data_IF_005711603281
#
_entry.id   IF_005711603281
#
_cell.length_a   1.000
_cell.length_b   1.000
_cell.length_c   1.000
_cell.angle_alpha   90.00
_cell.angle_beta   90.00
_cell.angle_gamma   90.00
#
_symmetry.space_group_name_H-M   'P 1'
#
loop_
_entity.id
_entity.type
_entity.pdbx_description
1 polymer ?
#
# COMPACT_ATOMS: atom_id res chain seq x y z
N UNK A 1 51.75 -16.43 6.20
CA UNK A 1 51.31 -17.70 5.01
C UNK A 1 49.74 -18.19 5.61
N UNK A 2 49.06 -17.78 5.65
CA UNK A 2 47.47 -17.79 5.50
C UNK A 2 46.63 -17.33 4.27
N UNK A 3 46.26 -18.74 3.44
CA UNK A 3 45.70 -18.46 2.49
C UNK A 3 44.26 -18.54 2.90
N UNK A 4 44.01 -17.41 3.17
CA UNK A 4 41.94 -17.81 3.37
C UNK A 4 41.16 -18.44 1.94
N UNK A 5 40.70 -19.79 2.49
CA UNK A 5 39.62 -20.05 1.86
C UNK A 5 38.63 -19.47 1.00
N UNK A 6 38.29 -18.43 0.02
CA UNK A 6 37.31 -17.84 -0.57
C UNK A 6 36.40 -19.42 -0.85
N UNK A 7 35.22 -19.34 0.00
CA UNK A 7 34.28 -20.59 0.22
C UNK A 7 33.87 -20.41 -1.35
N UNK A 8 33.58 -21.82 -2.03
CA UNK A 8 33.31 -22.52 -3.18
C UNK A 8 31.70 -22.31 -3.48
N UNK A 9 30.81 -21.72 -2.78
CA UNK A 9 29.54 -21.20 -2.49
C UNK A 9 29.06 -20.52 -4.12
N UNK A 10 29.98 -19.79 -4.69
CA UNK A 10 29.68 -18.95 -5.95
C UNK A 10 29.74 -20.11 -6.92
N UNK A 11 29.96 -21.40 -7.34
CA UNK A 11 29.88 -22.59 -8.18
C UNK A 11 28.62 -22.85 -8.22
N UNK A 12 27.69 -22.56 -7.19
CA UNK A 12 26.62 -23.59 -7.61
C UNK A 12 25.20 -22.79 -7.22
N UNK A 13 25.16 -21.26 -7.71
CA UNK A 13 25.04 -20.80 -8.08
C UNK A 13 24.24 -21.09 -8.83
N UNK A 14 22.44 -21.05 -9.41
CA UNK A 14 21.90 -21.12 -10.78
C UNK A 14 22.07 -19.67 -11.19
N UNK A 15 21.80 -20.08 -12.65
CA UNK A 15 21.41 -18.85 -13.38
C UNK A 15 20.38 -18.08 -13.81
N UNK A 16 20.77 -16.65 -13.52
CA UNK A 16 19.23 -15.85 -13.42
C UNK A 16 18.34 -15.96 -14.36
N UNK A 17 18.74 -16.50 -15.67
CA UNK A 17 17.38 -16.85 -16.66
C UNK A 17 16.76 -18.47 -16.86
N UNK A 18 17.37 -19.08 -15.85
CA UNK A 18 16.65 -20.13 -14.85
C UNK A 18 15.75 -19.52 -14.55
N UNK A 19 15.57 -19.10 -13.09
CA UNK A 19 14.80 -18.16 -12.19
C UNK A 19 13.53 -17.58 -13.48
N UNK A 20 14.25 -16.93 -14.37
CA UNK A 20 13.16 -16.01 -15.32
C UNK A 20 12.29 -16.53 -15.94
N UNK A 21 13.19 -18.27 -16.74
CA UNK A 21 11.86 -18.96 -17.32
C UNK A 21 11.04 -20.03 -16.52
N UNK A 22 11.66 -20.26 -15.30
CA UNK A 22 10.60 -20.51 -14.30
C UNK A 22 9.09 -19.91 -13.79
N UNK A 23 9.67 -18.57 -13.40
CA UNK A 23 8.67 -17.25 -13.20
C UNK A 23 7.50 -17.32 -14.22
N UNK A 24 7.84 -17.09 -16.00
CA UNK A 24 7.88 -16.83 -16.32
C UNK A 24 6.28 -18.32 -17.08
N UNK A 25 7.06 -19.06 -16.61
CA UNK A 25 5.89 -20.28 -16.60
C UNK A 25 4.92 -20.00 -15.91
N UNK A 26 5.49 -19.88 -14.07
CA UNK A 26 4.64 -19.46 -13.78
C UNK A 26 3.45 -18.90 -13.61
N UNK A 27 3.55 -17.52 -13.96
CA UNK A 27 2.88 -16.48 -14.23
C UNK A 27 2.18 -16.57 -15.07
N UNK A 28 2.63 -17.24 -16.03
CA UNK A 28 1.53 -17.71 -17.95
C UNK A 28 0.59 -19.01 -17.56
N UNK A 29 1.18 -19.69 -16.79
CA UNK A 29 0.67 -20.93 -16.73
C UNK A 29 1.16 -21.85 -18.03
N UNK A 30 1.92 -21.65 -19.05
CA UNK A 30 2.15 -22.07 -20.01
C UNK A 30 3.19 -21.54 -20.91
N UNK A 31 4.16 -22.82 -20.76
CA UNK A 31 5.72 -23.17 -21.49
C UNK A 31 5.38 -22.21 -23.14
N UNK A 32 4.12 -21.95 -23.41
CA UNK A 32 4.42 -21.17 -25.10
C UNK A 32 4.28 -19.81 -24.87
N UNK A 33 3.41 -19.58 -24.00
CA UNK A 33 3.15 -18.11 -23.72
C UNK A 33 4.51 -17.28 -23.14
N UNK A 34 5.03 -18.12 -22.40
CA UNK A 34 6.22 -17.48 -21.50
C UNK A 34 7.76 -17.56 -22.40
N UNK A 35 7.12 -18.35 -23.36
CA UNK A 35 8.40 -18.70 -24.46
C UNK A 35 8.40 -17.21 -25.24
N UNK A 36 6.76 -16.81 -25.75
CA UNK A 36 7.16 -15.90 -26.41
C UNK A 36 7.67 -14.11 -25.64
N UNK A 37 6.76 -14.36 -24.11
CA UNK A 37 7.55 -13.18 -23.38
C UNK A 37 8.63 -13.15 -23.28
N UNK A 38 10.04 -14.36 -23.20
CA UNK A 38 11.26 -14.38 -22.75
C UNK A 38 12.13 -14.23 -24.41
N UNK A 39 11.22 -14.05 -25.14
CA UNK A 39 11.65 -14.08 -27.18
C UNK A 39 12.58 -15.41 -27.33
N UNK A 40 12.21 -16.75 -26.57
CA UNK A 40 12.87 -17.62 -26.49
C UNK A 40 12.08 -19.16 -27.20
N UNK A 41 12.56 -20.30 -27.77
CA UNK A 41 11.92 -21.20 -28.19
C UNK A 41 11.61 -21.73 -26.81
N UNK A 42 10.64 -22.46 -26.74
CA UNK A 42 9.33 -23.40 -26.06
C UNK A 42 10.34 -24.34 -24.96
N UNK A 43 11.36 -25.27 -26.44
CA UNK A 43 12.50 -26.22 -26.01
C UNK A 43 13.58 -25.45 -24.62
N UNK A 44 13.77 -24.31 -25.09
CA UNK A 44 15.03 -23.20 -24.36
C UNK A 44 14.63 -23.41 -22.94
N UNK A 45 13.04 -22.87 -22.74
CA UNK A 45 11.93 -22.22 -21.64
C UNK A 45 12.22 -23.82 -20.77
N UNK A 46 11.63 -25.25 -21.34
CA UNK A 46 12.04 -26.19 -20.69
C UNK A 46 13.31 -26.69 -19.95
N UNK A 47 14.17 -26.57 -21.22
CA UNK A 47 15.66 -26.93 -20.83
C UNK A 47 16.01 -25.80 -19.11
N UNK A 48 15.59 -24.53 -19.43
CA UNK A 48 16.16 -23.70 -18.29
C UNK A 48 15.48 -23.98 -17.15
N UNK A 49 13.96 -24.74 -16.65
CA UNK A 49 13.35 -24.56 -15.98
C UNK A 49 13.81 -26.33 -15.34
N UNK A 50 14.48 -27.33 -16.52
CA UNK A 50 14.95 -28.53 -15.68
C UNK A 50 16.06 -28.52 -15.27
N UNK A 51 17.06 -27.75 -15.65
CA UNK A 51 18.26 -27.30 -15.12
C UNK A 51 17.79 -26.99 -13.40
N UNK A 52 17.19 -26.02 -13.49
CA UNK A 52 16.71 -25.33 -11.98
C UNK A 52 16.20 -26.34 -11.63
N UNK A 53 15.40 -27.15 -11.44
CA UNK A 53 14.55 -28.30 -11.01
C UNK A 53 15.82 -28.92 -10.71
N UNK A 54 17.04 -29.77 -11.29
CA UNK A 54 18.43 -30.77 -11.43
C UNK A 54 19.16 -29.56 -10.27
N UNK A 55 19.69 -28.42 -10.10
CA UNK A 55 20.12 -27.74 -9.05
C UNK A 55 19.38 -27.92 -7.82
N UNK A 56 18.39 -27.80 -7.57
CA UNK A 56 17.32 -27.33 -6.68
C UNK A 56 17.04 -28.57 -5.94
N UNK A 57 17.13 -29.92 -6.84
CA UNK A 57 16.61 -31.46 -6.55
C UNK A 57 15.33 -31.37 -6.31
N UNK A 58 14.17 -30.85 -6.75
CA UNK A 58 12.97 -30.63 -6.62
C UNK A 58 12.04 -30.64 -7.53
N UNK A 59 10.80 -31.04 -7.95
CA UNK A 59 10.15 -30.84 -9.32
C UNK A 59 9.39 -29.23 -8.76
N UNK A 60 9.17 -28.31 -9.77
CA UNK A 60 8.55 -26.96 -9.51
C UNK A 60 7.66 -26.96 -10.22
N UNK A 61 6.95 -28.14 -11.20
CA UNK A 61 5.52 -27.79 -12.10
C UNK A 61 5.52 -29.45 -11.71
N UNK A 62 4.08 -29.54 -11.85
CA UNK A 62 3.48 -31.43 -11.88
C UNK A 62 3.70 -31.78 -13.51
N UNK A 63 3.83 -32.67 -14.17
CA UNK A 63 4.00 -33.32 -15.12
C UNK A 63 2.73 -34.40 -15.70
N UNK A 64 2.10 -33.64 -16.68
CA UNK A 64 0.73 -34.77 -16.86
C UNK A 64 -0.62 -34.39 -16.73
N UNK A 65 -0.76 -32.71 -16.26
CA UNK A 65 -2.45 -32.51 -16.50
C UNK A 65 -2.50 -31.28 -18.41
N UNK A 66 -3.71 -30.98 -18.03
CA UNK A 66 -3.91 -30.46 -19.24
C UNK A 66 -3.47 -28.97 -18.95
N UNK A 67 -3.41 -28.78 -17.78
CA UNK A 67 -2.54 -27.16 -17.41
C UNK A 67 -1.44 -27.46 -16.68
N UNK A 68 -0.54 -26.09 -16.47
CA UNK A 68 0.88 -26.30 -15.90
C UNK A 68 0.29 -25.73 -14.23
N UNK A 69 0.72 -26.69 -13.48
CA UNK A 69 0.25 -26.31 -11.93
C UNK A 69 1.83 -26.49 -10.62
N UNK A 70 1.97 -25.61 -10.29
CA UNK A 70 2.89 -25.29 -9.41
C UNK A 70 3.09 -26.34 -8.27
N UNK A 71 4.14 -27.48 -8.27
CA UNK A 71 4.42 -27.86 -6.89
C UNK A 71 4.17 -27.21 -5.36
N UNK A 72 4.51 -27.75 -4.40
CA UNK A 72 4.43 -26.94 -2.80
C UNK A 72 5.76 -25.98 -2.88
N UNK A 73 6.61 -27.08 -3.51
CA UNK A 73 8.41 -26.04 -3.34
C UNK A 73 8.38 -25.31 -4.50
N UNK A 74 7.54 -25.36 -5.89
CA UNK A 74 7.41 -24.42 -7.11
C UNK A 74 6.77 -22.68 -5.94
N UNK A 75 5.92 -23.05 -5.69
CA UNK A 75 5.11 -21.65 -4.87
C UNK A 75 6.07 -21.33 -4.43
N UNK A 76 6.17 -21.73 -3.43
CA UNK A 76 7.62 -21.40 -2.14
C UNK A 76 8.43 -20.92 -3.12
N UNK A 77 9.37 -21.41 -3.69
CA UNK A 77 9.95 -20.19 -4.80
C UNK A 77 9.82 -19.07 -5.35
N UNK A 78 8.58 -19.78 -5.91
CA UNK A 78 7.90 -18.26 -6.60
C UNK A 78 7.85 -17.11 -5.74
N UNK A 79 7.21 -17.27 -4.26
CA UNK A 79 7.16 -16.40 -3.64
C UNK A 79 8.55 -15.70 -2.89
N UNK A 80 9.65 -16.77 -2.97
CA UNK A 80 10.69 -16.27 -2.43
C UNK A 80 11.98 -15.56 -3.49
N UNK A 81 11.44 -15.50 -4.69
CA UNK A 81 12.67 -15.11 -5.89
C UNK A 81 11.60 -13.69 -6.84
N UNK A 82 10.46 -13.59 -6.22
CA UNK A 82 9.62 -12.84 -7.17
C UNK A 82 10.68 -11.55 -7.09
N UNK A 83 10.83 -11.25 -5.28
CA UNK A 83 11.46 -9.47 -5.06
C UNK A 83 12.63 -9.77 -5.13
N UNK A 84 13.81 -10.42 -4.92
CA UNK A 84 14.57 -10.09 -5.60
C UNK A 84 14.95 -10.09 -7.22
N UNK A 85 14.22 -11.00 -8.24
CA UNK A 85 14.20 -10.60 -8.99
C UNK A 85 13.97 -9.54 -9.72
N UNK A 86 12.55 -8.54 -9.39
CA UNK A 86 12.44 -7.43 -9.32
C UNK A 86 13.22 -6.51 -9.04
N UNK A 87 13.87 -6.68 -7.91
CA UNK A 87 15.12 -5.91 -7.16
C UNK A 87 15.98 -5.57 -8.42
N UNK A 88 16.79 -6.61 -8.98
CA UNK A 88 17.68 -6.64 -9.91
C UNK A 88 17.23 -6.40 -11.47
N UNK A 89 15.54 -6.46 -11.88
CA UNK A 89 15.14 -5.65 -13.00
C UNK A 89 15.25 -4.21 -12.87
N UNK A 90 14.71 -3.94 -11.53
CA UNK A 90 14.85 -2.15 -11.42
C UNK A 90 16.09 -1.69 -11.43
N UNK A 91 17.39 -2.35 -11.00
CA UNK A 91 18.61 -1.64 -10.67
C UNK A 91 19.04 -1.72 -12.57
N UNK A 92 18.65 -2.14 -13.19
CA UNK A 92 18.94 -2.58 -14.60
C UNK A 92 18.37 -1.33 -15.40
N UNK A 93 17.00 -1.30 -15.22
CA UNK A 93 16.30 -0.49 -15.69
C UNK A 93 16.63 1.17 -15.00
N UNK A 94 17.44 1.69 -14.33
CA UNK A 94 17.76 3.10 -13.49
C UNK A 94 18.90 2.74 -14.36
N UNK A 95 19.67 2.23 -15.01
CA UNK A 95 20.76 2.88 -16.00
C UNK A 95 20.33 2.46 -17.61
N UNK A 96 19.14 2.23 -18.09
CA UNK A 96 18.57 2.15 -19.52
C UNK A 96 17.53 3.46 -18.82
N UNK A 97 17.09 4.40 -17.88
CA UNK A 97 16.54 5.29 -18.13
C UNK A 97 17.67 6.18 -18.31
N UNK A 98 17.94 6.51 -19.98
CA UNK A 98 18.00 7.85 -20.38
C UNK A 98 17.22 9.02 -20.04
N UNK A 99 18.10 9.90 -19.04
CA UNK A 99 17.68 11.37 -18.67
C UNK A 99 16.16 12.32 -19.03
N UNK A 100 15.17 11.74 -19.70
CA UNK A 100 14.18 11.65 -19.97
C UNK A 100 13.01 12.07 -18.83
N UNK A 101 12.86 10.86 -19.15
CA UNK A 101 11.82 10.63 -17.66
C UNK A 101 12.08 9.91 -16.58
N UNK A 102 11.90 10.15 -15.32
CA UNK A 102 12.03 9.68 -14.16
C UNK A 102 10.91 9.66 -13.30
N UNK A 103 10.48 8.34 -13.21
CA UNK A 103 9.20 7.89 -12.03
C UNK A 103 9.70 8.22 -10.83
N UNK A 104 9.27 8.92 -10.24
CA UNK A 104 8.83 8.24 -8.73
C UNK A 104 7.95 7.52 -8.04
N UNK A 105 8.27 6.54 -7.46
CA UNK A 105 7.09 5.64 -6.96
C UNK A 105 6.92 5.75 -5.81
N UNK A 106 5.40 5.56 -5.42
CA UNK A 106 5.01 6.29 -4.01
C UNK A 106 4.18 5.15 -3.41
N UNK A 107 4.31 4.40 -2.65
CA UNK A 107 3.74 3.54 -1.85
C UNK A 107 2.76 4.42 -0.89
N UNK A 108 1.15 4.10 -0.98
CA UNK A 108 0.90 4.73 0.17
C UNK A 108 -0.95 4.55 0.39
N UNK A 109 -1.17 4.76 1.45
CA UNK A 109 -3.24 4.60 1.69
C UNK A 109 -4.13 5.28 0.59
N UNK A 110 -5.31 4.85 -0.01
CA UNK A 110 -6.11 5.02 -1.32
C UNK A 110 -6.70 6.73 -0.53
N UNK A 111 -7.01 6.40 0.93
CA UNK A 111 -7.81 7.47 1.58
C UNK A 111 -7.03 8.91 0.84
N UNK A 112 -5.33 8.71 2.06
CA UNK A 112 -4.20 9.81 1.75
C UNK A 112 -4.12 9.99 0.46
N UNK A 113 -4.16 9.14 -0.47
CA UNK A 113 -3.49 9.30 -2.22
C UNK A 113 -4.75 10.55 -2.45
N UNK A 114 -6.16 10.26 -2.17
CA UNK A 114 -6.81 11.01 -2.99
C UNK A 114 -7.29 12.12 -2.35
N UNK A 115 -7.16 12.26 -0.64
CA UNK A 115 -7.67 13.66 0.09
C UNK A 115 -6.12 14.42 -0.56
N UNK A 116 -5.45 13.93 -0.09
CA UNK A 116 -3.90 15.09 0.03
C UNK A 116 -3.02 14.98 -1.13
N UNK A 117 -2.87 14.13 -1.55
CA UNK A 117 -1.88 13.95 -2.39
C UNK A 117 -2.42 14.39 -3.97
N UNK A 118 -3.36 13.85 -4.37
CA UNK A 118 -3.88 14.11 -5.32
C UNK A 118 -4.32 15.42 -5.63
N UNK A 119 -4.41 16.32 -4.50
CA UNK A 119 -4.47 17.88 -4.68
C UNK A 119 -3.55 18.34 -4.78
N UNK A 120 -1.71 18.16 -4.06
CA UNK A 120 -1.17 18.76 -4.01
C UNK A 120 0.06 18.39 -5.11
N UNK A 121 -0.02 17.17 -5.45
CA UNK A 121 0.55 16.72 -6.84
C UNK A 121 0.81 17.32 -7.83
N UNK A 122 -0.41 18.36 -8.74
CA UNK A 122 -0.54 19.34 -9.73
C UNK A 122 0.47 20.36 -9.61
N UNK A 123 0.73 21.05 -7.99
CA UNK A 123 1.82 22.15 -7.36
C UNK A 123 3.35 21.22 -7.18
N UNK A 124 3.35 20.20 -7.09
CA UNK A 124 4.73 19.44 -7.48
C UNK A 124 5.08 19.55 -8.22
N UNK A 125 4.51 18.84 -9.51
CA UNK A 125 4.51 18.64 -10.55
C UNK A 125 5.29 19.89 -11.43
N UNK A 126 4.13 20.96 -11.24
CA UNK A 126 4.48 22.14 -12.03
C UNK A 126 5.93 22.95 -11.77
N UNK A 127 6.29 22.17 -10.81
CA UNK A 127 8.08 22.71 -10.58
C UNK A 127 9.22 21.68 -11.65
N UNK A 128 8.81 20.42 -11.70
CA UNK A 128 9.10 19.53 -12.32
C UNK A 128 8.30 18.16 -13.44
N UNK A 129 8.38 19.57 -14.76
CA UNK A 129 7.42 18.74 -15.83
C UNK A 129 8.03 17.79 -16.66
N UNK A 130 9.08 16.84 -16.33
CA UNK A 130 9.64 15.70 -16.58
C UNK A 130 9.33 14.85 -15.63
N UNK A 131 9.08 15.17 -14.17
CA UNK A 131 8.65 13.95 -13.58
C UNK A 131 7.48 13.15 -13.71
N UNK A 132 7.47 12.14 -13.86
CA UNK A 132 5.95 10.80 -13.65
C UNK A 132 6.23 10.67 -12.24
N UNK A 133 4.83 10.21 -11.97
CA UNK A 133 4.60 9.99 -10.42
C UNK A 133 4.05 8.72 -10.60
N UNK A 134 4.16 7.62 -9.70
CA UNK A 134 3.54 5.99 -9.94
C UNK A 134 3.42 6.26 -8.35
N UNK A 135 1.81 5.95 -8.52
CA UNK A 135 1.20 5.51 -6.94
C UNK A 135 0.66 4.37 -6.91
N UNK A 136 1.46 3.83 -5.88
CA UNK A 136 0.86 2.17 -5.69
C UNK A 136 -0.19 2.30 -4.20
N UNK A 137 -1.46 1.67 -4.29
CA UNK A 137 -2.28 2.08 -3.01
C UNK A 137 -2.31 0.64 -2.56
N UNK A 138 -2.08 0.88 -1.50
CA UNK A 138 -1.85 -0.86 -0.36
C UNK A 138 -2.67 -0.08 0.62
N UNK A 139 -3.66 -1.15 1.26
CA UNK A 139 -4.49 -0.61 2.66
C UNK A 139 -4.09 -1.45 3.66
N UNK A 140 -3.42 -2.87 3.74
CA UNK A 140 -3.27 -4.13 4.98
C UNK A 140 -2.12 -4.54 4.28
N UNK A 141 -0.89 -4.31 3.71
CA UNK A 141 0.00 -5.10 3.25
C UNK A 141 0.58 -4.00 3.20
N UNK A 142 2.29 -4.28 4.16
CA UNK A 142 3.29 -3.19 3.52
C UNK A 142 4.35 -4.33 2.31
N UNK A 143 3.98 -3.87 0.88
CA UNK A 143 4.92 -4.35 0.28
C UNK A 143 6.07 -3.53 -0.74
N UNK A 144 6.06 -2.53 -0.13
CA UNK A 144 7.03 -1.57 -0.62
C UNK A 144 7.97 -2.25 -1.31
N UNK A 145 7.74 -2.03 -2.88
CA UNK A 145 8.24 -2.71 -3.82
C UNK A 145 9.40 -2.24 -4.03
N UNK A 146 10.14 -2.77 -5.07
CA UNK A 146 11.61 -2.16 -5.03
C UNK A 146 12.03 -1.19 -5.67
N UNK A 147 10.96 -1.08 -6.66
CA UNK A 147 10.81 0.54 -7.36
C UNK A 147 10.47 1.73 -6.81
N UNK A 148 9.80 1.34 -5.31
CA UNK A 148 9.20 2.87 -4.53
C UNK A 148 10.55 2.59 -3.43
N UNK A 149 10.60 4.06 -3.33
CA UNK A 149 11.14 4.87 -2.77
C UNK A 149 10.50 5.70 -1.21
N UNK A 150 9.60 5.54 -1.80
CA UNK A 150 8.94 6.47 -0.74
C UNK A 150 7.35 5.81 0.12
N UNK A 151 7.22 5.52 0.91
CA UNK A 151 5.63 5.26 1.63
C UNK A 151 5.04 6.01 2.40
N UNK A 152 3.89 6.25 2.48
CA UNK A 152 3.18 6.86 2.96
C UNK A 152 2.42 6.29 4.26
N UNK A 153 2.11 6.10 5.51
CA UNK A 153 2.08 4.98 6.41
C UNK A 153 1.21 5.61 7.42
N UNK A 154 0.39 5.13 7.32
CA UNK A 154 -0.48 5.11 9.29
C UNK A 154 0.21 4.18 10.43
N UNK A 155 0.48 4.65 11.11
CA UNK A 155 1.32 3.74 12.48
C UNK A 155 1.39 4.75 13.52
N UNK A 156 2.25 3.59 14.16
CA UNK A 156 2.52 4.20 15.71
C UNK A 156 4.02 4.92 15.43
N UNK A 157 4.86 4.85 14.26
CA UNK A 157 6.44 5.45 13.87
C UNK A 157 7.33 4.55 13.63
N UNK A 158 6.91 3.58 13.77
CA UNK A 158 7.97 2.21 13.62
C UNK A 158 7.99 0.67 12.78
N UNK A 159 8.70 0.89 11.74
CA UNK A 159 8.77 -0.19 11.04
C UNK A 159 9.78 -0.64 10.79
N UNK A 160 10.42 -1.92 10.96
CA UNK A 160 11.72 -2.59 11.09
C UNK A 160 12.25 -2.75 9.65
N UNK A 161 13.38 -2.71 9.29
CA UNK A 161 13.85 -1.71 7.89
C UNK A 161 13.61 -0.38 7.33
N UNK A 162 12.79 0.19 8.01
CA UNK A 162 12.78 1.42 7.67
C UNK A 162 12.60 2.69 8.55
N UNK A 163 13.44 3.93 7.80
CA UNK A 163 12.99 5.18 8.75
C UNK A 163 12.22 5.59 8.48
N UNK A 164 11.64 6.20 9.57
CA UNK A 164 10.36 6.81 9.63
C UNK A 164 10.21 8.27 9.77
N UNK A 165 9.67 9.28 9.19
CA UNK A 165 9.12 10.83 9.18
C UNK A 165 7.93 10.75 9.75
N UNK A 166 7.76 11.68 10.98
CA UNK A 166 6.36 12.24 11.15
C UNK A 166 6.14 12.91 9.84
N UNK A 167 4.85 12.62 9.53
CA UNK A 167 3.90 13.86 8.67
C UNK A 167 2.86 14.50 9.26
N UNK A 168 2.04 13.62 9.78
CA UNK A 168 0.77 14.96 10.62
C UNK A 168 0.11 13.77 11.09
N UNK A 169 -0.61 14.41 12.16
CA UNK A 169 -1.67 13.36 13.19
C UNK A 169 -2.93 14.10 12.74
N UNK A 170 -3.96 12.92 12.87
CA UNK A 170 -5.04 13.18 12.23
C UNK A 170 -6.40 13.32 13.42
N UNK A 171 -7.04 13.99 13.64
CA UNK A 171 -8.45 14.42 14.29
C UNK A 171 -9.45 13.87 14.19
N UNK A 172 -10.27 12.62 14.97
CA UNK A 172 -11.21 12.11 14.63
C UNK A 172 -12.80 12.37 15.44
N UNK A 173 -13.67 12.69 14.42
CA UNK A 173 -14.97 13.21 15.11
C UNK A 173 -15.56 12.55 14.05
N UNK A 174 -17.08 12.49 15.17
CA UNK A 174 -18.14 11.88 14.49
C UNK A 174 -19.09 12.91 13.04
N UNK A 175 -19.52 11.93 12.14
CA UNK A 175 -20.08 13.00 11.03
C UNK A 175 -21.05 11.94 10.21
N UNK A 176 -22.27 12.85 10.02
CA UNK A 176 -23.12 12.54 8.75
C UNK A 176 -23.61 13.67 7.58
N UNK A 177 -24.47 12.85 6.91
CA UNK A 177 -25.29 13.73 5.96
C UNK A 177 -26.37 14.73 6.63
N UNK A 178 -25.76 16.09 5.88
CA UNK A 178 -27.14 16.95 6.79
C UNK A 178 -28.23 16.42 7.10
N UNK A 179 -29.05 15.43 5.60
CA UNK A 179 -30.41 15.00 5.99
C UNK A 179 -30.70 13.95 6.99
N UNK A 180 -29.10 12.97 7.17
CA UNK A 180 -29.72 11.88 8.12
C UNK A 180 -29.17 12.78 9.15
N UNK A 181 -29.18 14.14 9.54
CA UNK A 181 -28.93 14.95 11.17
C UNK A 181 -30.70 15.45 10.93
N UNK A 182 -31.26 16.02 10.10
CA UNK A 182 -32.61 16.04 9.93
C UNK A 182 -33.90 15.51 10.53
N UNK A 183 -33.50 14.05 10.00
CA UNK A 183 -34.13 13.04 10.11
C UNK A 183 -34.00 12.12 11.22
N UNK A 184 -32.50 12.30 11.93
CA UNK A 184 -32.44 11.80 13.54
C UNK A 184 -31.54 13.07 14.00
N UNK A 185 -32.08 14.05 14.55
CA UNK A 185 -31.63 14.84 15.42
C UNK A 185 -30.24 14.49 16.44
N UNK A 186 -29.44 14.73 16.34
CA UNK A 186 -28.17 14.59 17.35
C UNK A 186 -27.57 15.45 17.95
N UNK A 187 -27.72 15.78 19.16
CA UNK A 187 -27.71 16.79 19.90
C UNK A 187 -26.32 16.86 20.95
N UNK A 188 -26.33 15.41 21.67
CA UNK A 188 -25.49 15.21 22.55
C UNK A 188 -24.76 13.43 22.29
N UNK A 189 -23.26 12.81 22.56
CA UNK A 189 -23.11 11.75 22.53
C UNK A 189 -24.05 10.41 22.52
N UNK A 190 -24.92 11.10 24.07
CA UNK A 190 -25.70 9.43 23.92
C UNK A 190 -26.96 9.22 23.12
N UNK A 191 -27.00 10.15 22.06
CA UNK A 191 -27.60 10.37 21.37
C UNK A 191 -28.02 8.97 19.92
N UNK A 192 -26.46 8.63 19.98
CA UNK A 192 -25.90 7.63 19.15
C UNK A 192 -25.86 6.41 19.48
N UNK A 193 -26.40 5.99 20.53
CA UNK A 193 -27.43 4.59 21.23
C UNK A 193 -28.25 4.31 20.24
N UNK A 194 -28.95 4.99 19.70
CA UNK A 194 -29.99 5.01 18.75
C UNK A 194 -30.08 5.47 17.36
N UNK A 195 -28.26 5.67 16.82
CA UNK A 195 -28.20 5.94 15.42
C UNK A 195 -28.05 4.94 14.39
N UNK A 196 -27.65 4.80 13.20
CA UNK A 196 -27.42 3.74 12.63
C UNK A 196 -25.63 4.38 12.35
N UNK A 197 -24.78 3.55 13.17
CA UNK A 197 -23.30 3.56 12.87
C UNK A 197 -22.98 2.76 12.01
N UNK A 198 -21.74 3.35 11.50
CA UNK A 198 -21.23 2.53 9.95
C UNK A 198 -19.32 2.89 10.65
N UNK A 199 -18.48 1.90 10.85
CA UNK A 199 -17.25 1.65 10.80
C UNK A 199 -16.44 0.80 9.45
N UNK A 200 -15.24 0.82 9.49
CA UNK A 200 -14.66 -0.15 8.95
C UNK A 200 -14.46 -1.64 9.57
N UNK A 201 -13.85 -2.15 8.84
CA UNK A 201 -13.52 -3.44 8.99
C UNK A 201 -13.38 -4.22 10.42
N UNK A 202 -12.52 -3.26 11.20
CA UNK A 202 -11.72 -3.52 13.32
C UNK A 202 -12.63 -2.71 13.69
N UNK A 203 -13.47 -1.52 13.07
CA UNK A 203 -14.11 -0.68 14.08
C UNK A 203 -13.21 0.28 15.00
N UNK A 204 -12.12 0.43 14.88
CA UNK A 204 -10.98 0.90 15.83
C UNK A 204 -11.30 2.43 15.75
N UNK A 205 -11.45 3.16 14.88
CA UNK A 205 -11.83 4.28 14.91
C UNK A 205 -13.18 5.02 16.00
N UNK A 206 -14.11 4.06 15.88
CA UNK A 206 -15.18 4.19 16.88
C UNK A 206 -14.25 3.94 18.21
N UNK A 207 -14.25 2.85 18.46
CA UNK A 207 -13.29 2.29 19.51
C UNK A 207 -12.89 3.21 20.57
N UNK A 208 -11.75 4.12 19.53
CA UNK A 208 -10.84 4.74 19.86
C UNK A 208 -11.53 6.04 20.11
N UNK A 209 -12.29 6.58 19.79
CA UNK A 209 -13.52 8.10 19.95
C UNK A 209 -14.26 7.49 21.21
N UNK A 210 -15.03 6.37 21.28
CA UNK A 210 -16.07 5.97 22.07
C UNK A 210 -14.71 5.78 23.80
N UNK A 211 -13.82 5.93 23.84
CA UNK A 211 -12.81 5.60 25.19
C UNK A 211 -12.69 7.34 25.75
N UNK A 212 -12.75 8.05 25.04
CA UNK A 212 -13.45 9.66 25.29
C UNK A 212 -14.73 10.30 25.74
N UNK A 213 -15.51 9.19 24.68
CA UNK A 213 -16.75 10.33 24.93
C UNK A 213 -17.73 8.80 24.78
N UNK A 214 -17.82 7.73 26.10
CA UNK A 214 -18.62 6.78 26.07
C UNK A 214 -19.73 7.15 26.04
N UNK A 215 -20.56 6.00 25.11
CA UNK A 215 -21.87 5.65 24.87
C UNK A 215 -22.48 4.86 25.32
N UNK A 216 -22.76 4.61 26.24
CA UNK A 216 -24.11 3.74 27.00
C UNK A 216 -24.45 2.88 25.66
N UNK A 217 -24.87 1.51 25.81
CA UNK A 217 -25.72 0.37 24.76
C UNK A 217 -25.34 0.32 23.33
N UNK A 218 -24.47 1.43 23.03
CA UNK A 218 -23.77 1.15 21.28
C UNK A 218 -23.24 0.27 21.40
N UNK A 219 -23.44 -0.77 20.44
CA UNK A 219 -23.39 -1.78 20.56
C UNK A 219 -22.32 -2.27 19.01
N UNK A 220 -20.79 -2.10 18.66
CA UNK A 220 -20.10 -2.15 17.25
C UNK A 220 -20.70 -3.09 16.35
N UNK A 221 -20.90 -4.35 16.87
CA UNK A 221 -20.87 -5.40 16.30
C UNK A 221 -22.11 -5.76 15.31
N UNK A 222 -23.13 -4.60 15.80
CA UNK A 222 -24.58 -4.65 15.12
C UNK A 222 -24.78 -3.43 14.10
N UNK A 223 -23.49 -3.03 13.91
CA UNK A 223 -23.49 -1.80 13.12
C UNK A 223 -23.10 -1.99 11.32
N UNK A 224 -23.19 -0.75 10.65
CA UNK A 224 -22.61 -1.01 9.15
C UNK A 224 -21.29 -1.08 9.29
N UNK A 225 -20.89 -1.70 8.15
CA UNK A 225 -19.04 -1.82 8.31
C UNK A 225 -18.95 -2.04 6.72
N UNK A 226 -17.96 -1.63 6.14
CA UNK A 226 -17.24 -1.50 5.13
C UNK A 226 -15.85 -2.14 4.99
N UNK A 227 -15.19 -2.32 4.43
CA UNK A 227 -13.65 -2.93 4.40
C UNK A 227 -12.43 -1.59 4.27
N UNK A 228 -13.17 -0.70 3.81
CA UNK A 228 -12.50 0.94 2.88
C UNK A 228 -13.00 1.87 4.08
N UNK A 229 -12.11 2.62 4.78
CA UNK A 229 -12.44 3.90 5.23
C UNK A 229 -13.41 5.26 4.13
N UNK A 230 -12.77 5.10 2.72
CA UNK A 230 -13.68 5.58 1.57
C UNK A 230 -14.61 5.27 1.69
N UNK A 231 -15.65 3.98 1.50
CA UNK A 231 -16.84 3.47 1.46
C UNK A 231 -17.38 4.04 2.80
N UNK A 232 -16.86 4.04 3.97
CA UNK A 232 -17.24 4.15 5.04
C UNK A 232 -17.84 6.08 4.82
N UNK A 233 -16.95 6.50 4.44
CA UNK A 233 -17.50 8.00 4.08
C UNK A 233 -18.96 8.11 3.06
N UNK A 234 -18.40 7.57 1.95
CA UNK A 234 -19.46 7.84 1.38
C UNK A 234 -20.69 7.02 1.41
N UNK A 235 -20.83 6.13 2.63
CA UNK A 235 -22.27 5.68 3.18
C UNK A 235 -22.95 6.97 4.07
N UNK A 236 -22.11 7.45 4.87
CA UNK A 236 -22.37 8.59 5.82
C UNK A 236 -22.37 9.60 4.78
N UNK A 237 -22.28 10.35 3.69
CA UNK A 237 -22.40 10.80 2.83
C UNK A 237 -24.15 10.68 2.12
N UNK A 238 -24.68 9.79 2.11
CA UNK A 238 -25.63 8.76 1.45
C UNK A 238 -26.70 8.68 2.50
N UNK A 239 -26.42 9.08 4.06
CA UNK A 239 -27.20 9.50 4.76
C UNK A 239 -27.62 7.86 5.85
N UNK A 240 -27.00 6.98 5.15
CA UNK A 240 -27.18 5.84 5.81
C UNK A 240 -27.05 5.62 7.38
N UNK A 241 -26.04 6.89 7.98
CA UNK A 241 -26.36 6.28 9.45
C UNK A 241 -24.88 8.11 9.53
N UNK A 242 -24.13 7.47 10.82
CA UNK A 242 -22.86 8.32 11.17
C UNK A 242 -21.83 7.36 11.37
N UNK A 243 -20.51 8.04 10.66
CA UNK A 243 -19.33 7.38 10.67
C UNK A 243 -18.22 8.04 11.65
N UNK A 244 -17.03 7.69 12.15
CA UNK A 244 -16.19 8.47 12.53
C UNK A 244 -14.97 8.28 11.51
N UNK A 245 -15.06 9.72 11.26
CA UNK A 245 -14.21 10.35 10.14
C UNK A 245 -12.43 11.07 10.41
N UNK A 246 -11.54 11.09 9.97
CA UNK A 246 -10.55 12.10 10.05
C UNK A 246 -10.91 13.48 9.56
N UNK A 247 -10.90 14.49 10.74
CA UNK A 247 -11.45 15.98 10.22
C UNK A 247 -10.32 16.66 9.24
N UNK A 248 -9.28 16.06 9.51
CA UNK A 248 -8.49 16.27 8.19
C UNK A 248 -8.42 16.07 6.82
N UNK A 249 -8.87 14.95 6.63
CA UNK A 249 -9.50 14.24 5.33
C UNK A 249 -10.87 14.58 4.51
N UNK A 250 -11.54 15.12 5.49
CA UNK A 250 -12.63 15.56 5.27
C UNK A 250 -13.30 16.93 4.82
N UNK A 251 -12.34 18.08 5.07
CA UNK A 251 -12.39 19.07 4.93
C UNK A 251 -13.48 19.92 3.20
N UNK A 252 -13.01 19.24 2.22
CA UNK A 252 -14.07 19.45 1.00
C UNK A 252 -15.23 18.95 1.54
N UNK A 253 -15.82 17.78 1.96
CA UNK A 253 -17.21 17.22 2.36
C UNK A 253 -17.95 18.13 3.07
N UNK A 254 -17.26 18.58 4.31
CA UNK A 254 -17.75 19.73 5.28
C UNK A 254 -17.58 21.09 4.85
N UNK A 255 -17.00 21.45 3.97
CA UNK A 255 -16.94 23.03 3.04
C UNK A 255 -18.55 22.64 1.78
N UNK A 256 -19.10 21.84 1.08
CA UNK A 256 -19.25 21.58 0.51
C UNK A 256 -20.92 21.34 1.16
N UNK A 257 -20.81 20.78 2.33
CA UNK A 257 -21.95 20.74 3.31
C UNK A 257 -22.86 19.47 2.88
N UNK A 258 -22.04 18.09 2.40
CA UNK A 258 -22.61 16.97 2.02
C UNK A 258 -21.79 15.92 3.31
N UNK A 259 -20.88 16.44 4.16
CA UNK A 259 -20.80 15.92 5.47
C UNK A 259 -21.26 16.95 6.92
N UNK A 260 -21.38 16.76 7.52
CA UNK A 260 -21.60 17.60 9.38
C UNK A 260 -20.90 16.57 9.97
N UNK A 261 -20.34 17.72 11.04
CA UNK A 261 -20.03 17.22 12.20
C UNK A 261 -21.52 17.59 13.39
N UNK A 262 -22.06 16.71 13.87
CA UNK A 262 -23.09 16.87 14.43
C UNK A 262 -22.08 17.35 16.29
N UNK A 263 -20.71 16.57 16.67
CA UNK A 263 -20.53 17.00 18.07
C UNK A 263 -18.75 17.95 17.56
N UNK A 264 -19.13 19.05 16.62
CA UNK A 264 -17.54 19.68 16.18
C UNK A 264 -16.55 20.02 17.17
N UNK A 265 -16.72 20.09 18.69
CA UNK A 265 -16.14 19.93 19.62
C UNK A 265 -15.21 18.52 20.29
N UNK A 266 -16.03 17.66 19.74
CA UNK A 266 -15.84 16.50 20.46
C UNK A 266 -14.86 15.64 19.13
N UNK A 267 -13.77 16.45 19.18
CA UNK A 267 -12.50 15.92 18.15
C UNK A 267 -11.60 15.26 19.46
N UNK A 268 -10.81 14.05 18.45
CA UNK A 268 -10.19 13.18 19.72
C UNK A 268 -8.89 13.00 18.36
N UNK A 269 -7.89 13.39 19.26
CA UNK A 269 -6.43 13.45 18.27
C UNK A 269 -6.34 11.77 18.43
N UNK A 270 -5.84 10.87 17.53
CA UNK A 270 -5.28 9.25 17.24
C UNK A 270 -3.67 9.57 17.81
N UNK A 271 -3.23 8.62 18.57
CA UNK A 271 -2.40 8.44 18.70
C UNK A 271 -1.33 8.37 17.90
N UNK A 272 -1.81 7.37 16.68
CA UNK A 272 -0.92 6.94 15.54
C UNK A 272 -1.34 8.33 14.66
N UNK A 273 -0.23 8.14 13.38
CA UNK A 273 -0.06 9.32 12.71
C UNK A 273 0.38 8.86 11.53
N UNK A 274 0.55 9.48 10.38
CA UNK A 274 1.16 9.75 9.34
C UNK A 274 2.64 9.48 9.23
N UNK A 275 2.99 8.51 8.33
CA UNK A 275 4.81 9.06 8.80
C UNK A 275 5.18 9.04 7.01
N UNK A 276 6.60 9.25 6.54
CA UNK A 276 7.07 8.91 5.39
C UNK A 276 7.98 7.77 5.73
N UNK A 277 7.71 6.79 5.33
CA UNK A 277 8.73 5.86 5.17
C UNK A 277 9.98 5.98 4.14
N UNK A 278 11.36 5.29 4.51
CA UNK A 278 12.14 4.97 3.04
C UNK A 278 12.86 4.17 4.04
N UNK A 279 13.60 3.18 2.79
CA UNK A 279 14.20 1.72 3.40
C UNK A 279 15.92 2.23 4.09
N UNK A 280 16.28 1.60 5.13
CA UNK A 280 17.41 2.23 6.19
C UNK A 280 18.79 1.72 4.99
N UNK A 281 19.43 2.58 4.82
CA UNK A 281 20.86 2.41 3.69
C UNK A 281 20.58 2.30 2.04
N UNK A 282 19.76 2.84 2.01
CA UNK A 282 19.06 3.22 0.42
C UNK A 282 19.12 4.28 0.39
N UNK A 283 20.12 5.12 -0.60
CA UNK A 283 19.59 6.37 -1.25
C UNK A 283 18.72 6.78 -1.98
N UNK A 284 18.26 8.25 -1.34
CA UNK A 284 17.11 8.41 -2.59
C UNK A 284 17.45 9.42 -3.09
N UNK A 285 16.56 9.20 -4.34
CA UNK A 285 16.76 10.12 -5.21
C UNK A 285 16.67 11.64 -4.84
N UNK A 286 17.23 12.92 -5.59
CA UNK A 286 16.61 13.85 -5.28
C UNK A 286 15.49 13.96 -5.84
N UNK A 287 14.35 13.59 -6.23
CA UNK A 287 12.72 14.00 -6.46
C UNK A 287 12.20 13.37 -5.40
N UNK A 288 12.52 12.32 -5.00
CA UNK A 288 12.18 11.72 -3.80
C UNK A 288 12.70 12.81 -2.90
N UNK A 289 13.62 12.99 -2.56
CA UNK A 289 13.91 14.33 -0.99
C UNK A 289 13.06 15.67 -1.41
N UNK A 290 12.98 15.98 -2.79
CA UNK A 290 11.89 17.05 -2.86
C UNK A 290 10.45 16.81 -2.41
N UNK A 291 9.98 15.74 -2.93
CA UNK A 291 8.82 15.57 -2.61
C UNK A 291 8.36 15.59 -1.68
N UNK A 292 8.95 14.77 -0.05
CA UNK A 292 9.27 14.49 1.30
C UNK A 292 8.94 15.73 1.55
N UNK A 293 10.28 16.56 1.32
CA UNK A 293 9.75 18.44 1.59
C UNK A 293 8.54 19.04 1.42
N UNK A 294 8.52 18.63 0.17
CA UNK A 294 7.32 19.58 -0.35
C UNK A 294 5.55 18.66 0.36
N UNK A 295 5.41 17.51 0.71
CA UNK A 295 4.73 17.31 1.72
C UNK A 295 4.61 17.78 2.53
N UNK A 296 5.56 17.21 3.21
CA UNK A 296 6.14 18.12 4.69
C UNK A 296 5.89 19.35 4.95
N UNK A 297 6.07 19.95 4.26
CA UNK A 297 5.65 21.66 4.40
C UNK A 297 4.14 22.38 4.19
N UNK A 298 3.83 21.11 2.71
CA UNK A 298 2.08 21.49 2.61
C UNK A 298 1.28 21.07 3.87
N UNK A 299 1.84 19.64 4.70
CA UNK A 299 1.23 19.39 6.09
C UNK A 299 1.42 20.33 7.26
N UNK A 300 2.11 21.27 7.29
CA UNK A 300 2.39 22.31 8.24
C UNK A 300 1.21 23.56 7.66
N UNK A 301 0.66 23.90 6.60
CA UNK A 301 0.06 24.95 6.29
C UNK A 301 -1.70 24.28 6.86
#
# INVERSE_FOLDING_TARGET
MNTTQVSSASARLPQLSWFMAFKAVADKQSFTEASRELCLTQSAISQQVAKLEAVLRTKLFYRGGRQIQLTEDGKRLLLQINQPIQELMGVVDGFHNDAEHYTLHIEMEPVFSRQVISKLLPKFLAQYPKLLVGQMLTTNHFDFLPQTELAIKWGDGEWEGFDSQFLCSLDYVPVCSPEYLKRKPLTKPADLADASIIHDRDNFDWRYWLNYYPVAKLELQKCHYASESQVVMSLAMSGLGVAVCAHQQIQEELADGRLVMPFPELKVRHQRAYYILTRKNKPLSPQAISFMQFVHQAMLE
#
